data_IF_291228298194
#
_entry.id   IF_291228298194
#
_cell.length_a   1.000
_cell.length_b   1.000
_cell.length_c   1.000
_cell.angle_alpha   90.00
_cell.angle_beta   90.00
_cell.angle_gamma   90.00
#
_symmetry.space_group_name_H-M   'P 1'
#
loop_
_entity.id
_entity.type
_entity.pdbx_description
1 polymer ?
#
# COMPACT_ATOMS: atom_id res chain seq x y z
N UNK A 1 -17.61 -6.61 -17.04
CA UNK A 1 -18.85 -7.17 -15.79
C UNK A 1 -18.62 -7.26 -14.60
N UNK A 2 -17.26 -7.40 -14.12
CA UNK A 2 -16.50 -8.10 -12.76
C UNK A 2 -16.47 -6.80 -11.61
N UNK A 3 -15.92 -5.90 -12.47
CA UNK A 3 -15.67 -4.75 -11.80
C UNK A 3 -16.79 -4.32 -10.61
N UNK A 4 -18.24 -3.83 -11.35
CA UNK A 4 -19.49 -3.62 -10.65
C UNK A 4 -19.73 -4.41 -9.49
N UNK A 5 -19.43 -5.89 -9.60
CA UNK A 5 -19.94 -6.90 -8.73
C UNK A 5 -19.14 -6.88 -7.58
N UNK A 6 -17.69 -6.93 -7.64
CA UNK A 6 -17.05 -6.61 -6.72
C UNK A 6 -16.94 -5.64 -5.69
N UNK A 7 -17.58 -4.00 -6.52
CA UNK A 7 -17.60 -3.27 -5.48
C UNK A 7 -18.96 -3.49 -4.74
N UNK A 8 -20.02 -4.06 -5.63
CA UNK A 8 -20.71 -4.12 -5.07
C UNK A 8 -20.74 -5.11 -3.85
N UNK A 9 -19.94 -5.97 -3.37
CA UNK A 9 -19.32 -7.40 -2.85
C UNK A 9 -19.05 -6.82 -1.57
N UNK A 10 -17.81 -5.52 -1.90
CA UNK A 10 -16.99 -5.21 -1.06
C UNK A 10 -18.15 -4.15 -0.13
N UNK A 11 -18.50 -3.45 -0.71
CA UNK A 11 -19.94 -2.52 0.11
C UNK A 11 -20.69 -3.24 0.97
N UNK A 12 -21.12 -4.65 0.19
CA UNK A 12 -22.02 -5.41 1.29
C UNK A 12 -21.34 -5.87 2.57
N UNK A 13 -20.18 -6.16 1.95
CA UNK A 13 -19.48 -6.83 3.36
C UNK A 13 -18.82 -5.79 4.30
N UNK A 14 -18.42 -4.85 3.76
CA UNK A 14 -18.28 -3.18 4.99
C UNK A 14 -19.19 -2.98 5.42
N UNK A 15 -20.52 -2.84 5.17
CA UNK A 15 -21.58 -2.35 5.93
C UNK A 15 -21.91 -3.58 6.91
N UNK A 16 -21.84 -5.00 6.27
CA UNK A 16 -22.26 -5.71 7.85
C UNK A 16 -21.28 -6.12 8.62
N UNK A 17 -19.61 -5.88 8.39
CA UNK A 17 -18.91 -5.66 9.19
C UNK A 17 -18.53 -4.72 9.68
N UNK A 18 -19.44 -3.36 9.57
CA UNK A 18 -19.03 -2.26 10.28
C UNK A 18 -19.04 -1.73 11.80
N UNK A 19 -20.30 -2.66 12.12
CA UNK A 19 -20.50 -2.89 13.64
C UNK A 19 -19.24 -3.18 14.44
N UNK A 20 -19.22 -4.65 13.51
CA UNK A 20 -17.83 -5.14 14.15
C UNK A 20 -16.66 -4.64 14.26
N UNK A 21 -16.11 -3.53 13.46
CA UNK A 21 -14.67 -3.24 12.97
C UNK A 21 -15.02 -1.97 14.15
N UNK A 22 -16.40 -1.22 14.03
CA UNK A 22 -16.42 -0.12 14.98
C UNK A 22 -16.01 -0.28 16.30
N UNK A 23 -16.66 -1.47 16.82
CA UNK A 23 -16.59 -2.37 17.78
C UNK A 23 -15.14 -2.27 18.62
N UNK A 24 -13.91 -3.09 17.45
CA UNK A 24 -12.97 -3.87 17.33
C UNK A 24 -12.36 -2.74 17.59
N UNK A 25 -12.59 -1.46 16.77
CA UNK A 25 -11.50 -0.20 16.72
C UNK A 25 -11.74 0.13 18.07
N UNK A 26 -12.79 0.74 18.58
CA UNK A 26 -13.33 1.07 20.00
C UNK A 26 -12.31 1.00 20.72
N UNK A 27 -12.26 -0.85 20.89
CA UNK A 27 -11.64 -1.34 22.20
C UNK A 27 -10.42 -1.88 22.48
N UNK A 28 -9.84 -2.36 20.66
CA UNK A 28 -8.52 -2.44 20.10
C UNK A 28 -7.60 -1.17 19.71
N UNK A 29 -6.90 -0.62 20.67
CA UNK A 29 -5.77 0.56 20.34
C UNK A 29 -4.96 -0.44 18.88
N UNK A 30 -4.38 -0.92 18.92
CA UNK A 30 -3.81 -2.04 17.78
C UNK A 30 -4.08 -1.85 16.13
N UNK A 31 -5.43 -1.63 16.23
CA UNK A 31 -5.89 -2.42 15.15
C UNK A 31 -6.61 -0.45 14.65
N UNK A 32 -6.10 0.93 15.25
CA UNK A 32 -6.32 1.83 14.47
C UNK A 32 -5.10 2.67 14.28
N UNK A 33 -4.09 1.65 14.32
CA UNK A 33 -2.89 1.98 14.08
C UNK A 33 -2.69 2.30 12.09
N UNK A 34 -2.59 3.24 11.26
CA UNK A 34 -2.51 3.48 9.91
C UNK A 34 -4.38 3.16 9.66
N UNK A 35 -5.17 3.16 10.44
CA UNK A 35 -6.39 2.98 9.90
C UNK A 35 -6.95 4.31 8.89
N UNK A 36 -6.73 5.59 9.59
CA UNK A 36 -6.57 6.88 8.70
C UNK A 36 -6.05 6.63 7.41
N UNK A 37 -5.14 5.91 7.18
CA UNK A 37 -3.79 5.99 5.80
C UNK A 37 -4.77 5.42 4.78
N UNK A 38 -5.53 4.15 5.43
CA UNK A 38 -6.06 2.92 4.48
C UNK A 38 -7.20 3.98 4.14
N UNK A 39 -8.11 4.59 4.90
CA UNK A 39 -8.88 4.93 4.51
C UNK A 39 -9.03 6.56 3.81
N UNK A 40 -7.28 6.80 3.35
CA UNK A 40 -7.23 8.12 2.30
C UNK A 40 -7.45 9.35 2.78
N UNK A 41 -7.46 9.59 4.15
CA UNK A 41 -7.79 10.46 4.84
C UNK A 41 -6.22 10.76 5.14
N UNK A 42 -5.09 10.44 5.97
CA UNK A 42 -3.83 10.68 5.82
C UNK A 42 -2.96 9.98 5.19
N UNK A 43 -2.83 10.39 3.78
CA UNK A 43 -1.62 10.24 2.72
C UNK A 43 -0.75 11.04 3.18
N UNK A 44 0.55 10.23 3.47
CA UNK A 44 1.92 11.08 3.47
C UNK A 44 2.43 11.78 2.16
N UNK A 45 2.56 12.57 2.39
CA UNK A 45 3.19 13.90 0.78
C UNK A 45 4.81 13.20 0.85
N UNK A 46 4.94 12.88 -0.41
CA UNK A 46 6.43 13.35 -0.94
C UNK A 46 6.63 14.44 -1.10
N UNK A 47 7.76 14.79 -0.78
CA UNK A 47 8.40 16.29 -0.78
C UNK A 47 9.35 16.19 -2.39
N UNK A 48 9.21 16.40 -3.20
CA UNK A 48 9.79 16.39 -4.59
C UNK A 48 9.39 16.28 -5.51
N UNK A 49 10.00 16.58 -6.76
CA UNK A 49 9.49 16.44 -8.24
C UNK A 49 9.33 14.90 -8.71
N UNK A 50 10.23 14.14 -8.21
CA UNK A 50 10.47 12.99 -8.17
C UNK A 50 9.50 11.73 -8.34
N UNK A 51 8.56 11.28 -9.09
CA UNK A 51 7.75 9.82 -8.78
C UNK A 51 8.98 8.77 -8.32
N UNK A 52 8.28 8.46 -7.09
CA UNK A 52 8.51 6.97 -6.46
C UNK A 52 8.39 5.65 -7.34
N UNK A 53 9.54 4.39 -6.88
CA UNK A 53 8.76 3.31 -6.65
C UNK A 53 8.23 2.98 -5.24
N UNK A 54 6.84 2.29 -5.99
CA UNK A 54 6.32 1.79 -4.77
C UNK A 54 6.40 0.38 -4.47
N UNK A 55 6.81 0.08 -3.78
CA UNK A 55 7.04 -1.42 -3.37
C UNK A 55 6.14 -1.69 -2.05
N UNK A 56 5.32 -2.87 -2.02
CA UNK A 56 4.45 -3.32 -1.25
C UNK A 56 4.66 -4.81 -0.86
N UNK A 57 4.72 -5.18 0.70
CA UNK A 57 5.06 -5.86 1.46
C UNK A 57 3.78 -5.88 2.59
N UNK A 58 2.87 -7.10 2.14
CA UNK A 58 1.88 -6.74 3.57
C UNK A 58 2.11 -7.81 4.90
N UNK A 59 3.80 -8.41 4.48
CA UNK A 59 3.99 -8.96 5.81
C UNK A 59 4.85 -8.95 6.41
N UNK A 60 5.71 -9.17 7.59
CA UNK A 60 7.39 -8.95 8.19
C UNK A 60 7.69 -9.97 7.19
N UNK A 61 7.37 -11.09 6.94
CA UNK A 61 8.00 -12.02 5.80
C UNK A 61 8.84 -11.26 4.47
N UNK A 62 7.96 -10.71 3.63
CA UNK A 62 8.06 -9.91 3.03
C UNK A 62 9.19 -8.57 2.92
N UNK A 63 8.52 -8.19 4.27
CA UNK A 63 9.51 -6.92 4.49
C UNK A 63 10.76 -7.10 4.24
N UNK A 64 11.23 -8.70 4.91
CA UNK A 64 12.92 -8.63 5.03
C UNK A 64 12.83 -9.24 3.67
N UNK A 65 12.50 -10.03 3.00
CA UNK A 65 12.54 -10.55 1.43
C UNK A 65 12.63 -9.19 0.90
N UNK A 66 12.71 -7.49 1.23
CA UNK A 66 12.67 -7.01 0.49
C UNK A 66 13.78 -5.69 0.82
N UNK A 67 14.54 -6.20 1.91
CA UNK A 67 15.68 -5.66 2.25
C UNK A 67 16.91 -6.01 1.57
N UNK A 68 17.49 -6.56 0.77
CA UNK A 68 18.10 -6.65 -1.07
C UNK A 68 17.83 -5.84 -1.69
N UNK A 69 16.70 -6.46 -2.26
CA UNK A 69 16.04 -5.76 -3.30
C UNK A 69 16.37 -4.09 -3.41
N UNK A 70 15.65 -3.58 -1.88
CA UNK A 70 16.04 -2.04 -2.27
C UNK A 70 17.29 -1.65 -1.59
N UNK A 71 18.59 -2.50 -0.83
CA UNK A 71 19.21 -2.26 -0.84
C UNK A 71 20.07 -2.16 -2.55
N UNK A 72 19.98 -2.92 -3.46
CA UNK A 72 20.59 -2.78 -4.64
C UNK A 72 19.79 -2.07 -5.67
N UNK A 73 18.44 -1.77 -5.42
CA UNK A 73 18.07 -0.66 -6.19
C UNK A 73 18.28 0.78 -5.93
N UNK A 74 18.62 0.57 -4.60
CA UNK A 74 19.60 2.54 -4.41
C UNK A 74 20.82 1.99 -4.26
N UNK A 75 21.54 1.33 -4.77
CA UNK A 75 23.16 1.09 -4.89
C UNK A 75 22.83 1.72 -6.60
N UNK A 76 21.75 1.21 -7.57
CA UNK A 76 22.03 1.60 -8.64
C UNK A 76 20.86 2.80 -9.40
N UNK A 77 20.27 3.28 -8.37
CA UNK A 77 19.98 4.71 -8.77
C UNK A 77 19.53 5.04 -7.28
N UNK A 78 20.77 5.72 -6.52
CA UNK A 78 20.93 6.53 -5.14
C UNK A 78 19.94 7.73 -5.20
N UNK A 79 19.20 8.40 -5.93
CA UNK A 79 18.11 9.50 -5.92
C UNK A 79 16.87 9.14 -6.46
N UNK A 80 16.63 7.18 -6.63
CA UNK A 80 15.03 7.31 -6.81
C UNK A 80 14.47 6.97 -5.11
N UNK A 81 13.30 7.88 -5.42
CA UNK A 81 12.69 7.83 -4.23
C UNK A 81 11.64 6.11 -3.92
N UNK A 82 11.94 5.66 -3.07
CA UNK A 82 11.03 4.45 -2.58
C UNK A 82 9.77 4.77 -1.59
N UNK A 83 9.02 4.56 -1.71
CA UNK A 83 7.90 4.04 -0.29
C UNK A 83 7.38 2.27 -0.24
N UNK A 84 7.60 2.11 0.53
CA UNK A 84 7.63 0.87 0.89
C UNK A 84 5.83 1.21 1.90
N UNK A 85 4.82 -0.15 1.27
CA UNK A 85 3.30 0.03 1.82
C UNK A 85 3.41 -1.48 2.68
N UNK A 86 2.65 -1.37 4.23
CA UNK A 86 2.32 -2.80 4.32
C UNK A 86 0.83 -2.58 4.67
N UNK A 87 0.61 -3.67 5.15
CA UNK A 87 -0.87 -4.34 5.93
C UNK A 87 -1.11 -4.33 7.20
N UNK A 88 -0.14 -5.24 7.75
CA UNK A 88 -0.18 -5.27 8.86
C UNK A 88 0.58 -3.96 10.09
N UNK A 89 -0.03 -3.91 11.20
CA UNK A 89 1.05 -2.88 12.05
C UNK A 89 2.50 -3.49 12.56
N UNK A 90 3.12 -5.17 12.61
CA UNK A 90 3.85 -5.20 12.64
C UNK A 90 4.72 -5.07 11.43
N UNK A 91 4.19 -5.44 10.48
CA UNK A 91 4.93 -5.25 8.85
C UNK A 91 5.63 -4.00 9.04
N UNK A 92 4.38 -2.71 9.39
CA UNK A 92 4.73 -1.51 9.25
C UNK A 92 6.13 -1.24 10.08
N UNK A 93 6.17 -1.52 11.33
CA UNK A 93 7.25 -1.29 12.34
C UNK A 93 8.46 -2.33 11.87
N UNK A 94 8.20 -3.32 11.55
CA UNK A 94 9.62 -4.02 11.07
C UNK A 94 10.46 -3.20 9.69
N UNK A 95 9.18 -2.46 8.65
CA UNK A 95 9.79 -1.82 7.23
C UNK A 95 10.65 -0.68 7.87
N UNK A 96 9.80 0.07 8.71
CA UNK A 96 10.67 1.61 9.64
C UNK A 96 11.93 0.86 9.87
N UNK A 97 11.90 -0.19 10.54
CA UNK A 97 12.93 -0.62 11.21
C UNK A 97 14.57 -0.77 10.67
N UNK A 98 14.07 -1.80 9.19
CA UNK A 98 14.60 -2.75 8.86
C UNK A 98 15.24 -2.09 7.59
N UNK A 99 14.55 -1.66 6.46
CA UNK A 99 14.45 -0.65 5.30
C UNK A 99 15.32 0.42 5.43
N UNK A 100 16.70 0.65 4.81
CA UNK A 100 17.55 1.76 4.71
C UNK A 100 17.05 2.46 3.23
N UNK A 101 17.38 3.91 3.34
CA UNK A 101 17.29 3.84 2.26
C UNK A 101 15.86 4.97 1.68
N UNK A 102 15.12 4.05 2.18
CA UNK A 102 13.58 4.56 1.89
C UNK A 102 12.99 6.01 2.14
N UNK A 103 12.24 6.14 1.46
CA UNK A 103 11.62 8.04 1.94
C UNK A 103 10.64 7.98 2.78
N UNK A 104 9.89 6.57 2.57
CA UNK A 104 8.61 6.85 3.43
C UNK A 104 7.81 4.94 3.74
N UNK A 105 7.32 4.96 4.65
CA UNK A 105 6.59 3.42 5.13
C UNK A 105 5.28 4.48 5.36
N UNK A 106 3.97 3.75 4.69
CA UNK A 106 2.91 3.83 4.69
C UNK A 106 1.32 2.37 4.92
N UNK A 107 0.69 2.77 5.13
CA UNK A 107 -0.27 1.18 5.54
C UNK A 107 -0.98 1.78 4.00
N UNK A 108 -1.45 0.24 3.58
CA UNK A 108 -1.64 -0.02 1.61
C UNK A 108 -3.05 0.56 1.79
N UNK A 109 -3.77 1.26 0.75
CA UNK A 109 -5.20 1.76 1.05
C UNK A 109 -5.80 0.41 0.90
N UNK A 110 -7.45 0.93 1.41
CA UNK A 110 -8.71 -0.19 1.29
C UNK A 110 -8.75 0.10 -0.28
N UNK A 111 -9.11 -1.14 -0.63
CA UNK A 111 -9.44 -1.20 -2.28
C UNK A 111 -10.77 -0.39 -2.61
N UNK A 112 -10.77 0.84 -2.39
CA UNK A 112 -12.43 1.78 -3.00
C UNK A 112 -11.27 2.99 -3.90
N UNK A 113 -12.45 2.76 -5.13
CA UNK A 113 -11.95 3.35 -6.22
C UNK A 113 -11.50 4.66 -5.81
N UNK A 114 -12.35 5.51 -5.12
CA UNK A 114 -11.76 6.77 -4.53
C UNK A 114 -11.04 7.01 -3.92
N UNK A 115 -10.80 6.19 -2.97
CA UNK A 115 -9.43 6.02 -2.03
C UNK A 115 -7.76 5.83 -3.00
N UNK A 116 -7.97 4.43 -3.59
CA UNK A 116 -6.79 4.11 -4.58
C UNK A 116 -6.98 4.98 -5.51
N UNK A 117 -7.53 5.70 -5.97
CA UNK A 117 -7.57 7.30 -6.69
C UNK A 117 -6.70 8.25 -5.96
N UNK A 118 -6.85 8.49 -4.98
CA UNK A 118 -6.74 9.70 -4.36
C UNK A 118 -4.97 9.68 -3.65
N UNK A 119 -5.01 8.30 -3.82
CA UNK A 119 -3.44 8.08 -3.41
C UNK A 119 -2.62 7.73 -4.67
N UNK A 120 -2.39 7.08 -5.83
CA UNK A 120 -2.13 6.79 -6.94
C UNK A 120 -1.46 8.53 -7.29
N UNK A 121 -3.08 9.69 -7.58
CA UNK A 121 -2.73 10.98 -7.60
C UNK A 121 -1.81 11.93 -6.68
N UNK A 122 -2.00 11.30 -5.55
CA UNK A 122 -0.70 12.09 -4.73
C UNK A 122 0.61 11.63 -4.45
N UNK A 123 0.70 10.34 -4.69
CA UNK A 123 2.19 9.55 -4.97
C UNK A 123 2.22 9.53 -5.89
N UNK A 124 1.99 9.33 -7.16
CA UNK A 124 2.32 9.67 -8.67
C UNK A 124 3.47 8.49 -8.79
N UNK A 125 3.37 7.25 -8.26
CA UNK A 125 4.50 6.09 -8.70
C UNK A 125 4.96 6.32 -10.17
N UNK A 126 6.09 5.89 -10.28
CA UNK A 126 6.82 5.72 -11.27
C UNK A 126 6.61 4.15 -12.12
N UNK A 127 6.77 3.21 -11.03
CA UNK A 127 6.20 1.62 -11.07
C UNK A 127 5.39 1.59 -9.71
N UNK A 128 4.51 0.22 -9.68
CA UNK A 128 4.48 -0.41 -8.56
C UNK A 128 4.95 -1.85 -8.09
N UNK A 129 5.17 -2.33 -7.29
CA UNK A 129 6.24 -3.91 -6.98
C UNK A 129 5.48 -4.41 -6.09
N UNK A 130 4.73 -5.60 -6.43
CA UNK A 130 4.07 -6.60 -4.97
C UNK A 130 4.97 -7.69 -5.10
N UNK A 131 5.20 -7.75 -3.75
CA UNK A 131 6.57 -9.06 -2.93
C UNK A 131 5.76 -10.12 -3.26
N UNK A 132 4.51 -10.09 -3.74
CA UNK A 132 4.04 -11.60 -3.47
C UNK A 132 2.79 -11.51 -4.33
N UNK A 133 1.57 -12.68 -4.29
CA UNK A 133 0.17 -12.63 -5.31
C UNK A 133 -0.49 -12.07 -4.46
N UNK A 134 -0.85 -10.84 -4.44
CA UNK A 134 -1.81 -10.29 -3.62
C UNK A 134 -2.47 -9.62 -4.55
N UNK A 135 -3.88 -9.76 -4.68
CA UNK A 135 -4.90 -9.11 -6.28
C UNK A 135 -5.72 -8.41 -5.24
N UNK A 136 -5.50 -6.83 -5.86
CA UNK A 136 -6.39 -5.76 -5.36
C UNK A 136 -7.42 -5.37 -6.46
N UNK A 137 -8.43 -5.52 -6.98
CA UNK A 137 -9.09 -5.55 -8.75
C UNK A 137 -9.19 -3.76 -8.50
N UNK A 138 -9.79 -3.39 -7.73
CA UNK A 138 -9.82 -1.75 -7.91
C UNK A 138 -8.33 -0.93 -8.23
N UNK A 139 -7.25 -1.25 -7.24
CA UNK A 139 -6.03 -0.88 -7.06
C UNK A 139 -5.18 -1.00 -8.83
N UNK A 140 -5.23 -2.19 -8.70
CA UNK A 140 -4.37 -2.51 -10.41
C UNK A 140 -5.26 -2.10 -11.41
N UNK A 141 -6.62 -1.65 -11.52
CA UNK A 141 -7.57 -1.44 -12.59
C UNK A 141 -7.18 0.40 -12.50
N UNK A 142 -6.44 0.69 -11.27
CA UNK A 142 -6.71 2.14 -11.32
C UNK A 142 -5.24 2.41 -11.54
N UNK A 143 -4.06 1.60 -11.22
CA UNK A 143 -2.85 1.70 -11.73
C UNK A 143 -2.67 1.72 -13.23
N UNK A 144 -3.17 0.65 -14.05
CA UNK A 144 -3.47 0.58 -15.73
C UNK A 144 -4.21 1.67 -15.66
N UNK A 145 -5.26 2.22 -15.30
CA UNK A 145 -6.09 3.56 -15.96
C UNK A 145 -4.94 4.64 -16.11
N UNK A 146 -4.48 4.41 -15.10
CA UNK A 146 -3.13 5.99 -14.89
C UNK A 146 -1.99 5.62 -15.67
N UNK A 147 -1.67 4.33 -16.17
CA UNK A 147 -0.39 3.69 -17.32
C UNK A 147 0.76 3.41 -16.22
N UNK A 148 0.50 3.14 -14.79
CA UNK A 148 1.64 3.21 -13.97
C UNK A 148 2.13 1.50 -14.01
N UNK A 149 3.34 0.90 -14.79
CA UNK A 149 3.36 -0.11 -14.56
C UNK A 149 3.41 -1.02 -12.96
N UNK A 150 2.63 -1.63 -13.26
CA UNK A 150 2.89 -3.21 -11.93
C UNK A 150 3.75 -4.65 -12.15
N UNK A 151 4.57 -4.82 -11.49
CA UNK A 151 5.08 -5.72 -11.08
C UNK A 151 4.90 -6.79 -9.90
N UNK A 152 4.76 -8.24 -10.36
CA UNK A 152 4.94 -9.12 -9.11
C UNK A 152 6.12 -9.49 -9.23
N UNK A 153 6.97 -9.47 -7.85
CA UNK A 153 7.85 -10.20 -7.43
C UNK A 153 7.69 -11.52 -6.70
N UNK A 154 7.80 -12.25 -6.89
CA UNK A 154 8.08 -14.10 -5.96
C UNK A 154 9.02 -14.62 -5.63
N UNK A 155 9.29 -14.88 -4.47
CA UNK A 155 10.91 -15.84 -4.51
C UNK A 155 10.45 -17.20 -4.38
#
# INVERSE_FOLDING_TARGET
MLYPLYNILLLILTVVLAPVACLVLLVHRKYRVGFLEKCGIKIPLLRGASRPLWIHAVSVGEVMAAVPLIREIKQRHPTLPIIVSTITATGNTTAQRNLKGIDQVLFFPFDYNFIVRRYLSRIQPCAFVALETEIWPNFLRELNRQKIPALIVSG
#
